data_IF_206848367967
#
_entry.id   IF_206848367967
#
_cell.length_a   1.000
_cell.length_b   1.000
_cell.length_c   1.000
_cell.angle_alpha   90.00
_cell.angle_beta   90.00
_cell.angle_gamma   90.00
#
_symmetry.space_group_name_H-M   'P 1'
#
loop_
_entity.id
_entity.type
_entity.pdbx_description
1 polymer ?
#
# COMPACT_ATOMS: atom_id res chain seq x y z
N UNK A 1 -3.12 -9.35 -8.98
CA UNK A 1 -1.96 -8.47 -7.83
C UNK A 1 -0.61 -8.55 -8.35
N UNK A 2 -0.26 -6.85 -8.95
CA UNK A 2 1.15 -7.17 -9.68
C UNK A 2 2.23 -7.37 -8.29
N UNK A 3 3.52 -7.42 -8.88
CA UNK A 3 4.41 -7.17 -7.83
C UNK A 3 4.57 -5.77 -7.39
N UNK A 4 4.53 -4.85 -8.07
CA UNK A 4 4.28 -3.64 -7.38
C UNK A 4 3.74 -3.31 -6.61
N UNK A 5 2.11 -3.61 -7.03
CA UNK A 5 1.04 -3.33 -5.68
C UNK A 5 1.27 -4.26 -4.57
N UNK A 6 1.92 -5.85 -4.61
CA UNK A 6 2.80 -6.22 -3.18
C UNK A 6 3.68 -5.30 -2.79
N UNK A 7 4.51 -4.64 -3.41
CA UNK A 7 5.55 -3.81 -2.84
C UNK A 7 5.49 -2.97 -1.83
N UNK A 8 4.29 -2.19 -2.83
CA UNK A 8 3.60 -0.80 -1.93
C UNK A 8 2.48 -1.27 -0.73
N UNK A 9 2.11 -2.64 -1.21
CA UNK A 9 1.31 -3.46 0.14
C UNK A 9 1.94 -3.51 1.49
N UNK A 10 3.27 -3.47 1.35
CA UNK A 10 3.95 -4.05 2.44
C UNK A 10 5.08 -2.59 2.63
N UNK A 11 4.94 -1.71 1.53
CA UNK A 11 5.19 -0.46 1.95
C UNK A 11 4.36 0.55 3.18
N UNK A 12 3.41 0.47 2.87
CA UNK A 12 2.10 0.43 3.84
C UNK A 12 1.83 -0.15 5.01
N UNK A 13 2.21 -0.96 5.24
CA UNK A 13 2.56 -2.09 6.57
C UNK A 13 3.88 -1.51 7.37
N UNK A 14 4.78 -1.58 6.97
CA UNK A 14 6.20 -1.49 7.35
C UNK A 14 5.79 -0.20 7.83
N UNK A 15 5.67 0.92 6.90
CA UNK A 15 4.97 2.14 7.18
C UNK A 15 4.25 2.71 8.68
N UNK A 16 2.65 1.85 8.78
CA UNK A 16 2.25 1.86 9.75
C UNK A 16 2.86 1.47 11.17
N UNK A 17 3.60 0.18 11.02
CA UNK A 17 4.65 -0.46 12.01
C UNK A 17 5.64 0.32 12.43
N UNK A 18 6.39 1.07 11.91
CA UNK A 18 7.73 2.08 12.19
C UNK A 18 6.86 3.06 13.08
N UNK A 19 5.77 3.55 12.64
CA UNK A 19 4.84 4.61 12.89
C UNK A 19 4.50 4.74 14.58
N UNK A 20 4.01 2.93 14.34
CA UNK A 20 3.10 2.19 15.51
C UNK A 20 4.23 1.99 16.86
N UNK A 21 5.41 1.40 16.78
CA UNK A 21 6.15 1.12 17.51
C UNK A 21 7.09 3.00 18.19
N UNK A 22 6.85 3.92 17.09
CA UNK A 22 7.81 5.19 17.43
C UNK A 22 6.63 6.04 18.47
N UNK A 23 5.24 6.20 18.12
CA UNK A 23 4.56 6.49 19.38
C UNK A 23 3.77 6.04 19.86
N UNK A 24 3.31 4.49 19.80
CA UNK A 24 3.05 4.17 21.22
C UNK A 24 1.13 4.55 21.26
N UNK A 25 0.55 4.42 20.12
CA UNK A 25 -1.16 4.49 20.69
C UNK A 25 -1.45 4.37 21.20
N UNK A 26 -2.79 5.17 21.93
CA UNK A 26 -3.57 4.04 22.90
C UNK A 26 -4.89 4.42 22.43
N UNK A 27 -5.64 3.05 22.31
CA UNK A 27 -6.50 2.83 21.54
C UNK A 27 -6.86 3.13 20.16
N UNK A 28 -7.91 3.16 19.28
CA UNK A 28 -8.59 2.81 18.21
C UNK A 28 -8.48 3.82 17.19
N UNK A 29 -8.27 5.55 18.05
CA UNK A 29 -8.59 6.48 16.89
C UNK A 29 -6.92 6.68 16.74
N UNK A 30 -6.13 6.56 17.74
CA UNK A 30 -4.89 7.23 17.42
C UNK A 30 -4.28 5.81 16.47
N UNK A 31 -4.79 4.44 16.66
CA UNK A 31 -4.39 3.35 15.79
C UNK A 31 -4.78 3.69 14.20
N UNK A 32 -5.72 4.60 14.30
CA UNK A 32 -6.76 4.67 12.78
C UNK A 32 -6.05 5.85 12.58
N UNK A 33 -5.37 7.01 12.78
CA UNK A 33 -4.56 7.81 12.58
C UNK A 33 -3.06 7.24 11.72
N UNK A 34 -2.42 6.52 12.63
CA UNK A 34 -1.25 6.06 12.48
C UNK A 34 -1.59 5.33 11.04
N UNK A 35 -2.69 3.88 10.99
CA UNK A 35 -3.25 3.63 9.54
C UNK A 35 -3.12 4.32 8.24
N UNK A 36 -3.80 5.67 8.89
CA UNK A 36 -3.85 6.60 7.83
C UNK A 36 -2.76 7.01 7.07
N UNK A 37 -1.76 7.40 7.90
CA UNK A 37 -0.43 8.25 7.82
C UNK A 37 0.54 6.75 7.02
N UNK A 38 0.65 5.67 7.73
CA UNK A 38 1.28 4.71 6.75
C UNK A 38 0.96 4.10 5.27
N UNK A 39 -0.29 4.31 5.57
CA UNK A 39 -1.43 4.03 3.96
C UNK A 39 -0.94 5.62 2.65
N UNK A 40 -0.85 6.86 3.47
CA UNK A 40 -0.22 7.61 2.69
C UNK A 40 0.92 7.65 2.14
N UNK A 41 1.83 6.82 3.07
CA UNK A 41 3.51 6.56 2.23
C UNK A 41 3.52 6.13 1.04
N UNK A 42 2.89 4.71 1.22
CA UNK A 42 2.86 4.17 -0.05
C UNK A 42 2.10 4.69 -1.14
N UNK A 43 0.68 5.48 -0.61
CA UNK A 43 -0.23 6.09 -1.74
C UNK A 43 0.89 7.10 -2.36
N UNK A 44 1.24 7.29 -1.69
CA UNK A 44 2.52 8.90 -2.34
C UNK A 44 3.62 8.21 -3.05
N UNK A 45 4.53 7.36 -2.71
CA UNK A 45 5.36 6.02 -3.66
C UNK A 45 4.44 5.86 -5.03
N UNK A 46 3.17 5.09 -5.18
CA UNK A 46 2.60 5.09 -5.91
C UNK A 46 2.36 6.21 -6.70
N UNK A 47 1.88 7.53 -6.44
CA UNK A 47 1.56 8.20 -7.32
C UNK A 47 2.94 9.06 -7.97
N UNK A 48 4.07 8.68 -7.43
CA UNK A 48 5.23 9.49 -7.89
C UNK A 48 5.71 8.25 -8.67
N UNK A 49 5.55 6.82 -8.89
CA UNK A 49 6.07 5.91 -9.47
C UNK A 49 5.06 6.06 -10.75
N UNK A 50 3.51 6.27 -11.18
CA UNK A 50 2.76 6.58 -11.89
C UNK A 50 3.06 7.73 -12.79
N UNK A 51 3.44 8.72 -11.73
CA UNK A 51 3.71 9.78 -12.78
C UNK A 51 5.30 9.58 -13.25
N UNK A 52 5.92 9.23 -13.01
CA UNK A 52 7.55 9.07 -13.74
C UNK A 52 7.31 7.99 -14.79
N UNK A 53 6.22 6.57 -14.28
CA UNK A 53 6.24 5.79 -15.97
C UNK A 53 5.10 5.88 -16.22
N UNK A 54 4.21 7.27 -16.34
CA UNK A 54 3.02 7.06 -17.47
C UNK A 54 1.90 6.11 -17.93
N UNK A 55 1.67 5.08 -16.69
CA UNK A 55 1.83 3.61 -16.32
C UNK A 55 0.75 3.90 -14.91
N UNK A 56 -0.56 3.16 -14.94
CA UNK A 56 -1.37 3.06 -13.93
C UNK A 56 -0.50 1.96 -12.94
N UNK A 57 -0.28 1.51 -11.41
CA UNK A 57 0.19 0.46 -11.00
C UNK A 57 -0.75 -0.30 -10.27
N UNK A 58 -2.07 0.08 -10.25
CA UNK A 58 -3.10 -0.42 -9.82
C UNK A 58 -3.95 -1.39 -10.84
N UNK A 59 -3.75 -2.49 -10.87
CA UNK A 59 -4.34 -3.66 -11.63
C UNK A 59 -6.05 -4.26 -11.61
N UNK A 60 -6.51 -4.78 -12.73
CA UNK A 60 -7.60 -5.59 -12.30
C UNK A 60 -7.49 -6.60 -11.88
N UNK A 61 -6.16 -7.21 -11.37
CA UNK A 61 -5.54 -8.41 -11.25
C UNK A 61 -5.95 -8.78 -9.68
N UNK A 62 -6.81 -10.23 -9.56
CA UNK A 62 -7.61 -10.08 -8.42
C UNK A 62 -7.59 -11.49 -8.10
N UNK A 63 -7.35 -11.94 -6.57
CA UNK A 63 -6.58 -13.76 -6.23
C UNK A 63 -8.50 -14.55 -6.61
N UNK A 64 -9.67 -13.96 -6.48
CA UNK A 64 -10.96 -14.16 -6.32
C UNK A 64 -11.35 -14.62 -8.08
N UNK A 65 -10.37 -14.04 -8.97
CA UNK A 65 -10.75 -14.58 -10.44
C UNK A 65 -9.03 -14.43 -11.03
N UNK A 66 -8.95 -16.39 -10.82
CA UNK A 66 -7.74 -16.99 -11.40
C UNK A 66 -7.56 -16.43 -12.78
N UNK A 67 -8.76 -16.30 -13.73
CA UNK A 67 -7.94 -15.72 -15.38
C UNK A 67 -7.91 -14.49 -15.24
N UNK A 68 -8.05 -13.67 -14.49
CA UNK A 68 -7.52 -12.37 -14.21
C UNK A 68 -6.44 -12.21 -13.30
N UNK A 69 -5.55 -13.41 -12.97
CA UNK A 69 -4.03 -13.40 -12.68
C UNK A 69 -3.12 -14.05 -13.24
N UNK A 70 -3.65 -14.43 -14.91
CA UNK A 70 -2.61 -14.85 -15.81
C UNK A 70 -1.78 -13.74 -16.59
N UNK A 71 -0.83 -13.35 -15.84
CA UNK A 71 0.37 -12.82 -17.32
C UNK A 71 0.87 -14.29 -17.75
N UNK A 72 1.00 -13.66 -19.24
CA UNK A 72 1.40 -14.36 -20.02
C UNK A 72 2.76 -14.08 -20.06
#
# INVERSE_FOLDING_TARGET
MSNVELVLNMLAEVSTTEISKTENPEGFEDSKDIAKRGGTIAGDARKNLEKQTRKKVVTSQNAKNPKLLEDT
#
